data_IF_158324560905
#
_entry.id   IF_158324560905
#
_cell.length_a   1.000
_cell.length_b   1.000
_cell.length_c   1.000
_cell.angle_alpha   90.00
_cell.angle_beta   90.00
_cell.angle_gamma   90.00
#
_symmetry.space_group_name_H-M   'P 1'
#
loop_
_entity.id
_entity.type
_entity.pdbx_description
1 polymer ?
#
# COMPACT_ATOMS: atom_id res chain seq x y z
N UNK A 1 -2.96 8.31 -22.06
CA UNK A 1 -1.99 8.42 -20.46
C UNK A 1 -2.90 9.62 -19.91
N UNK A 2 -3.25 8.90 -18.65
CA UNK A 2 -3.96 9.46 -17.66
C UNK A 2 -3.12 11.27 -17.07
N UNK A 3 -4.02 12.07 -17.29
CA UNK A 3 -3.80 13.38 -16.38
C UNK A 3 -4.66 13.80 -15.65
N UNK A 4 -4.31 14.28 -14.33
CA UNK A 4 -4.92 14.89 -13.34
C UNK A 4 -4.33 16.35 -13.17
N UNK A 5 -5.57 17.29 -13.76
CA UNK A 5 -5.73 19.06 -13.39
C UNK A 5 -5.79 19.23 -12.42
N UNK A 6 -5.21 19.79 -11.06
CA UNK A 6 -5.29 20.65 -10.32
C UNK A 6 -5.66 22.08 -10.59
N UNK A 7 -6.76 22.19 -9.48
CA UNK A 7 -7.40 23.56 -9.49
C UNK A 7 -6.23 24.76 -8.69
N UNK A 8 -6.75 25.49 -9.67
CA UNK A 8 -5.74 26.61 -8.94
C UNK A 8 -6.16 27.41 -7.82
N UNK A 9 -4.96 27.29 -7.05
CA UNK A 9 -4.34 27.42 -5.69
C UNK A 9 -4.92 25.98 -4.55
N UNK A 10 -5.32 24.88 -5.17
CA UNK A 10 -5.23 23.40 -4.55
C UNK A 10 -4.27 22.62 -4.96
N UNK A 11 -3.09 23.04 -5.29
CA UNK A 11 -1.72 22.63 -5.10
C UNK A 11 -0.53 22.89 -3.91
N UNK A 12 -0.76 23.51 -2.94
CA UNK A 12 -0.02 23.82 -1.86
C UNK A 12 -0.16 22.68 -0.62
N UNK A 13 -1.10 21.82 -0.84
CA UNK A 13 -0.76 20.50 0.07
C UNK A 13 0.59 19.45 -0.40
N UNK A 14 -0.03 19.19 -1.90
CA UNK A 14 1.21 18.51 -2.50
C UNK A 14 2.59 19.13 -2.69
N UNK A 15 2.22 19.82 -2.77
CA UNK A 15 3.82 21.29 -2.51
C UNK A 15 4.50 20.35 -1.85
N UNK A 16 3.50 20.98 -0.50
CA UNK A 16 4.05 20.21 0.97
C UNK A 16 4.56 19.08 1.10
N UNK A 17 4.23 18.01 0.21
CA UNK A 17 4.90 16.92 0.33
C UNK A 17 3.65 15.68 1.17
N UNK A 18 2.53 16.29 1.08
CA UNK A 18 0.99 15.11 0.97
C UNK A 18 0.91 14.37 0.29
N UNK A 19 0.94 12.89 0.52
CA UNK A 19 0.35 12.01 -0.11
C UNK A 19 -0.38 12.24 -0.92
N UNK A 20 -1.66 12.84 -0.51
CA UNK A 20 -2.95 12.63 -0.60
C UNK A 20 -3.88 13.91 -1.64
N UNK A 21 -4.71 13.32 -2.88
CA UNK A 21 -4.93 14.33 -3.73
C UNK A 21 -6.65 14.07 -3.39
N UNK A 22 -7.58 14.68 -2.86
CA UNK A 22 -8.91 14.81 -3.25
C UNK A 22 -9.85 14.96 -3.84
N UNK A 23 -11.10 14.55 -4.23
CA UNK A 23 -11.90 14.83 -5.52
C UNK A 23 -12.07 16.63 -5.58
N UNK A 24 -12.11 16.89 -4.22
CA UNK A 24 -11.96 18.59 -4.25
C UNK A 24 -11.06 19.68 -4.63
N UNK A 25 -10.06 18.99 -4.76
CA UNK A 25 -8.67 19.48 -5.29
C UNK A 25 -8.65 19.61 -6.99
N UNK A 26 -9.20 18.28 -7.61
CA UNK A 26 -9.37 17.88 -9.33
C UNK A 26 -10.32 19.26 -9.94
N UNK A 27 -9.62 19.69 -10.75
CA UNK A 27 -10.63 20.43 -11.52
C UNK A 27 -10.72 19.08 -12.70
N UNK A 28 -10.31 18.57 -13.44
CA UNK A 28 -10.36 17.28 -14.89
C UNK A 28 -9.35 16.46 -14.67
N UNK A 29 -10.07 15.21 -14.90
CA UNK A 29 -9.11 13.88 -15.49
C UNK A 29 -9.20 13.65 -17.13
N UNK A 30 -8.27 13.71 -17.59
CA UNK A 30 -8.13 13.47 -18.71
C UNK A 30 -7.41 12.41 -19.18
N UNK A 31 -7.89 11.23 -20.39
CA UNK A 31 -7.08 10.40 -20.55
C UNK A 31 -8.67 8.86 -20.93
N UNK A 32 -7.74 7.74 -21.60
CA UNK A 32 -9.34 6.88 -21.57
C UNK A 32 -9.89 6.63 -20.89
N UNK A 33 -11.08 5.80 -21.50
CA UNK A 33 -12.17 5.02 -20.29
C UNK A 33 -11.65 4.17 -19.19
N UNK A 34 -10.76 3.62 -19.92
CA UNK A 34 -10.28 2.07 -19.91
C UNK A 34 -9.09 2.49 -18.41
N UNK A 35 -8.35 3.58 -18.73
CA UNK A 35 -6.99 4.42 -18.13
C UNK A 35 -7.92 4.72 -16.63
N UNK A 36 -8.81 5.89 -16.87
CA UNK A 36 -9.51 6.06 -15.91
C UNK A 36 -10.51 5.27 -14.47
N UNK A 37 -10.98 4.11 -15.03
CA UNK A 37 -11.90 3.02 -14.29
C UNK A 37 -10.68 2.20 -14.17
N UNK A 38 -9.76 1.91 -14.62
CA UNK A 38 -8.59 0.89 -13.21
C UNK A 38 -7.94 1.28 -12.24
N UNK A 39 -8.41 0.87 -10.78
CA UNK A 39 -7.87 1.47 -9.84
C UNK A 39 -6.41 1.49 -10.15
N UNK A 40 -5.55 2.26 -9.70
CA UNK A 40 -4.57 2.22 -9.37
C UNK A 40 -3.55 3.08 -10.74
N UNK A 41 -4.14 3.05 -11.60
CA UNK A 41 -3.78 4.13 -12.71
C UNK A 41 -2.98 4.88 -12.53
N UNK A 42 -1.56 4.77 -13.44
CA UNK A 42 -0.84 6.19 -12.86
C UNK A 42 -1.21 6.88 -13.87
N UNK A 43 -1.48 8.20 -13.30
CA UNK A 43 -1.25 9.40 -14.05
C UNK A 43 -0.53 10.73 -13.67
N UNK A 44 -0.19 11.49 -14.38
CA UNK A 44 0.35 12.69 -14.60
C UNK A 44 -0.41 13.30 -13.93
N UNK A 45 0.06 14.38 -12.71
CA UNK A 45 -0.33 15.44 -12.08
C UNK A 45 -0.05 16.60 -12.33
N UNK A 46 -1.24 17.80 -12.74
CA UNK A 46 -0.35 19.02 -13.14
C UNK A 46 -1.07 20.36 -12.78
N UNK A 47 -0.28 21.53 -13.05
CA UNK A 47 -1.32 22.83 -12.08
C UNK A 47 -2.31 23.39 -13.66
N UNK A 48 -3.45 23.76 -12.79
CA UNK A 48 -4.21 24.78 -14.33
C UNK A 48 -3.24 25.23 -14.86
N UNK A 49 -1.55 25.65 -14.79
CA UNK A 49 -0.91 26.20 -15.80
C UNK A 49 -0.35 24.78 -16.42
N UNK A 50 -0.47 23.64 -16.69
CA UNK A 50 0.20 22.34 -17.13
C UNK A 50 1.39 22.18 -16.77
N UNK A 51 2.02 22.54 -15.81
CA UNK A 51 3.11 22.57 -15.10
C UNK A 51 3.49 21.09 -14.18
N UNK A 52 4.13 20.00 -14.16
CA UNK A 52 4.14 19.01 -14.50
C UNK A 52 4.16 19.18 -12.28
N UNK A 53 3.56 18.58 -11.62
CA UNK A 53 3.71 18.50 -9.69
C UNK A 53 4.08 17.00 -9.48
N UNK A 54 3.52 15.98 -10.02
CA UNK A 54 3.46 14.69 -9.69
C UNK A 54 3.06 13.45 -10.39
N UNK A 55 3.71 12.17 -9.98
CA UNK A 55 2.79 10.79 -10.38
C UNK A 55 2.29 10.21 -9.15
N UNK A 56 0.78 10.30 -9.62
CA UNK A 56 -0.31 9.73 -8.84
C UNK A 56 -0.90 8.39 -9.34
N UNK A 57 -0.93 7.71 -8.35
CA UNK A 57 -2.13 5.95 -8.75
C UNK A 57 -3.66 6.92 -8.54
N UNK A 58 -4.34 6.83 -9.57
CA UNK A 58 -5.53 7.73 -9.37
C UNK A 58 -6.98 6.26 -9.19
N UNK A 59 -7.94 6.95 -8.58
CA UNK A 59 -8.86 5.64 -8.10
C UNK A 59 -10.14 6.75 -8.06
N UNK A 60 -11.07 6.56 -9.26
CA UNK A 60 -12.00 7.57 -9.35
C UNK A 60 -13.40 7.30 -8.18
N UNK A 61 -13.13 5.79 -7.09
CA UNK A 61 -14.29 5.81 -6.46
C UNK A 61 -13.78 6.11 -4.97
N UNK A 62 -12.46 6.12 -4.74
CA UNK A 62 -11.86 6.51 -4.02
C UNK A 62 -12.34 7.83 -3.17
N UNK A 63 -12.30 8.29 -1.57
CA UNK A 63 -12.58 9.17 -1.22
C UNK A 63 -10.82 10.10 -1.27
N UNK A 64 -10.03 9.20 -1.36
CA UNK A 64 -8.37 9.77 -2.06
C UNK A 64 -8.32 9.30 -3.10
N UNK A 65 -8.42 10.72 -4.21
CA UNK A 65 -8.91 10.17 -5.45
C UNK A 65 -7.88 10.04 -6.15
N UNK A 66 -6.61 10.32 -6.02
CA UNK A 66 -5.02 9.96 -6.57
C UNK A 66 -4.65 10.21 -5.45
N UNK A 67 -3.12 8.87 -5.10
CA UNK A 67 -2.20 8.81 -3.89
C UNK A 67 -0.52 9.11 -4.26
N UNK A 68 -0.16 10.58 -4.42
CA UNK A 68 1.40 10.64 -4.85
C UNK A 68 2.27 9.22 -4.84
N UNK A 69 2.94 8.66 -5.73
CA UNK A 69 4.42 7.59 -6.14
C UNK A 69 5.35 8.78 -6.01
N UNK A 70 5.50 9.89 -6.60
CA UNK A 70 6.59 10.69 -6.56
C UNK A 70 6.23 12.39 -7.06
N UNK A 71 6.99 13.15 -6.68
CA UNK A 71 7.02 14.51 -7.16
C UNK A 71 8.11 15.07 -7.84
N UNK A 72 9.18 14.00 -8.62
CA UNK A 72 10.47 14.24 -9.42
C UNK A 72 9.52 13.43 -10.86
N UNK A 73 9.60 14.45 -11.50
CA UNK A 73 9.35 14.24 -12.75
C UNK A 73 9.51 13.05 -13.96
N UNK A 74 11.44 12.78 -13.32
CA UNK A 74 12.42 11.77 -13.98
C UNK A 74 12.04 10.39 -12.81
N UNK A 75 11.36 10.38 -12.23
CA UNK A 75 11.17 8.82 -12.17
C UNK A 75 10.34 8.19 -12.05
N UNK A 76 10.26 7.04 -12.70
CA UNK A 76 9.63 6.48 -13.45
C UNK A 76 8.16 5.46 -12.32
N UNK A 77 6.97 4.82 -12.03
CA UNK A 77 6.72 4.33 -11.35
C UNK A 77 6.50 2.82 -12.06
N UNK A 78 7.59 2.13 -11.66
CA UNK A 78 8.07 0.86 -12.27
C UNK A 78 7.70 -0.14 -11.20
N UNK A 79 8.18 -1.25 -11.71
CA UNK A 79 8.98 -2.34 -10.69
C UNK A 79 10.24 -2.51 -10.18
N UNK A 80 11.43 -1.44 -10.56
CA UNK A 80 12.16 -1.12 -9.60
C UNK A 80 11.93 -0.28 -8.26
N UNK A 81 11.27 0.55 -8.66
CA UNK A 81 10.57 1.88 -7.70
C UNK A 81 9.81 1.03 -6.71
N UNK A 82 8.85 0.11 -7.20
CA UNK A 82 8.65 -0.86 -6.32
C UNK A 82 9.47 -1.73 -5.33
N UNK A 83 10.36 -2.02 -6.02
CA UNK A 83 11.43 -3.00 -5.07
C UNK A 83 12.12 -2.34 -4.32
N UNK A 84 12.71 -0.90 -4.90
CA UNK A 84 13.23 -0.26 -3.62
C UNK A 84 12.86 0.28 -2.53
N UNK A 85 11.13 1.14 -2.47
CA UNK A 85 10.32 1.30 -1.61
C UNK A 85 10.35 0.19 -0.66
N UNK A 86 10.05 -1.03 -1.06
CA UNK A 86 9.97 -2.26 -0.10
C UNK A 86 11.31 -2.91 0.15
N UNK A 87 12.70 -2.42 -0.66
CA UNK A 87 13.46 -3.23 0.38
C UNK A 87 14.10 -1.98 1.25
N UNK A 88 13.88 -0.47 1.40
CA UNK A 88 14.00 0.39 1.84
C UNK A 88 13.22 0.34 3.63
N UNK A 89 11.78 -0.10 3.45
CA UNK A 89 11.28 -0.05 4.12
C UNK A 89 11.68 -1.49 5.11
N UNK A 90 11.69 -2.58 4.71
CA UNK A 90 11.82 -3.56 5.17
C UNK A 90 13.73 -3.07 5.74
N UNK A 91 14.60 -2.95 5.78
CA UNK A 91 16.01 -2.46 6.07
C UNK A 91 15.46 -1.89 6.95
N UNK A 92 14.42 -0.74 7.21
CA UNK A 92 14.52 0.74 8.13
C UNK A 92 13.99 -0.63 9.54
N UNK A 93 13.10 -1.44 9.51
CA UNK A 93 12.18 -2.14 10.68
C UNK A 93 12.80 -3.44 10.73
N UNK A 94 13.35 -3.97 9.63
CA UNK A 94 13.55 -5.85 9.55
C UNK A 94 14.28 -6.40 10.75
N UNK A 95 15.44 -5.66 11.35
CA UNK A 95 16.48 -5.75 12.19
C UNK A 95 16.03 -5.87 13.62
N UNK A 96 16.29 -6.94 14.33
CA UNK A 96 15.95 -7.33 15.77
C UNK A 96 14.34 -7.24 16.06
N UNK A 97 13.33 -7.79 14.90
CA UNK A 97 12.56 -8.27 15.34
C UNK A 97 12.13 -9.21 16.23
N UNK A 98 11.56 -8.98 17.33
CA UNK A 98 10.59 -10.10 18.36
C UNK A 98 9.88 -11.06 17.42
N UNK A 99 10.62 -12.29 17.29
CA UNK A 99 9.85 -13.56 16.21
C UNK A 99 8.32 -13.89 16.97
N UNK A 100 8.02 -13.30 18.08
CA UNK A 100 6.28 -13.39 18.60
C UNK A 100 5.33 -12.28 18.63
N UNK A 101 5.97 -10.83 17.82
CA UNK A 101 5.29 -10.13 17.86
C UNK A 101 4.67 -9.85 16.21
N UNK A 102 3.62 -9.08 16.11
CA UNK A 102 3.21 -8.46 14.63
C UNK A 102 3.34 -7.31 14.91
N UNK A 103 4.95 -7.32 13.93
CA UNK A 103 5.83 -6.33 13.98
C UNK A 103 5.58 -5.46 12.44
N UNK A 104 5.49 -4.35 12.03
CA UNK A 104 5.35 -3.66 11.09
C UNK A 104 6.58 -3.19 10.53
N UNK A 105 6.30 -3.82 9.07
CA UNK A 105 8.02 -3.52 8.57
C UNK A 105 7.11 -2.46 7.21
N UNK A 106 6.06 -2.35 6.67
CA UNK A 106 5.81 -1.06 5.94
C UNK A 106 4.86 -0.73 6.11
N UNK A 107 5.19 0.95 6.28
CA UNK A 107 3.65 1.90 7.30
C UNK A 107 3.51 2.60 5.94
N UNK A 108 2.79 2.18 5.19
CA UNK A 108 1.71 2.88 3.82
C UNK A 108 2.29 3.59 3.44
N UNK A 109 2.19 5.09 3.58
CA UNK A 109 2.27 6.54 3.51
C UNK A 109 4.49 6.93 3.51
N UNK A 110 4.40 6.53 4.87
CA UNK A 110 5.97 6.53 5.52
C UNK A 110 6.99 5.96 4.68
N UNK A 111 6.71 5.25 4.00
CA UNK A 111 7.79 4.35 3.09
C UNK A 111 7.18 4.18 1.58
N UNK A 112 6.52 5.26 0.76
CA UNK A 112 6.14 6.03 -0.15
C UNK A 112 5.10 4.69 -0.95
N UNK A 113 4.73 3.59 -0.13
CA UNK A 113 3.44 2.26 -0.88
C UNK A 113 1.97 2.65 -0.07
N UNK A 114 1.60 3.96 -0.48
CA UNK A 114 0.67 4.98 0.33
C UNK A 114 -0.81 3.67 0.23
N UNK A 115 -1.08 3.52 1.04
CA UNK A 115 -2.23 2.58 1.00
C UNK A 115 -1.95 0.84 1.85
N UNK A 116 0.07 0.64 1.37
CA UNK A 116 0.29 -0.19 1.32
C UNK A 116 0.51 -0.68 3.21
N UNK A 117 0.15 -1.71 3.92
CA UNK A 117 0.99 -2.20 5.16
C UNK A 117 1.11 -3.49 5.43
N UNK A 118 2.34 -4.16 5.97
CA UNK A 118 2.72 -5.23 6.28
C UNK A 118 3.36 -5.37 7.65
N UNK A 119 2.68 -6.68 8.11
CA UNK A 119 3.48 -6.76 9.38
C UNK A 119 4.21 -8.36 8.99
N UNK A 120 5.33 -8.14 9.67
CA UNK A 120 6.09 -9.55 10.01
C UNK A 120 5.41 -10.74 11.30
N UNK A 121 5.34 -11.96 11.32
CA UNK A 121 5.49 -12.67 12.48
C UNK A 121 6.41 -13.56 12.10
N UNK A 122 7.15 -14.59 13.38
CA UNK A 122 7.83 -15.45 13.49
C UNK A 122 9.20 -15.38 12.60
N UNK A 123 9.29 -14.36 11.79
CA UNK A 123 10.81 -14.13 10.83
C UNK A 123 10.77 -14.81 9.63
N UNK A 124 11.90 -15.76 8.99
CA UNK A 124 11.76 -16.09 7.69
C UNK A 124 11.18 -17.36 7.44
N UNK A 125 11.02 -18.18 9.10
CA UNK A 125 10.12 -19.21 8.92
C UNK A 125 8.69 -19.14 9.10
N UNK A 126 8.26 -17.43 9.25
CA UNK A 126 6.89 -16.97 9.91
C UNK A 126 5.81 -16.79 8.56
N UNK A 127 5.34 -16.00 8.56
CA UNK A 127 4.10 -15.03 8.18
C UNK A 127 4.28 -13.57 7.84
N UNK A 128 4.20 -12.93 6.42
CA UNK A 128 4.01 -11.54 6.03
C UNK A 128 2.21 -11.54 5.80
N UNK A 129 1.67 -11.05 7.10
CA UNK A 129 0.69 -10.32 6.76
C UNK A 129 0.05 -8.71 5.90
N UNK A 130 0.02 -9.03 4.58
CA UNK A 130 -0.42 -7.69 4.03
C UNK A 130 -1.89 -6.98 3.70
N UNK A 131 -2.17 -6.00 4.00
CA UNK A 131 -3.27 -5.28 3.48
C UNK A 131 -2.68 -4.24 2.69
N UNK A 132 -3.40 -4.29 1.05
CA UNK A 132 -3.85 -3.90 0.13
C UNK A 132 -4.66 -2.79 0.18
N UNK A 133 -4.84 -1.70 0.81
CA UNK A 133 -5.76 -0.73 1.38
C UNK A 133 -5.87 0.18 0.24
N UNK A 134 -5.57 0.20 -1.17
CA UNK A 134 -5.86 1.33 -1.88
C UNK A 134 -5.27 0.90 -3.79
N UNK A 135 -6.12 1.07 -4.58
CA UNK A 135 -6.19 0.66 -5.64
C UNK A 135 -4.56 1.40 -6.16
N UNK A 136 -3.57 2.03 -5.58
CA UNK A 136 -2.58 2.60 -5.65
C UNK A 136 -1.42 1.01 -5.41
N UNK A 137 -1.40 0.37 -4.86
CA UNK A 137 -0.49 -0.67 -4.02
C UNK A 137 -1.23 -2.17 -4.71
N UNK A 138 -2.78 -2.12 -4.86
CA UNK A 138 -3.55 -3.42 -5.57
C UNK A 138 -2.89 -2.95 -7.04
N UNK A 139 -2.72 -2.20 -7.78
CA UNK A 139 -2.19 -2.80 -8.89
C UNK A 139 -0.39 -2.90 -8.85
N UNK A 140 0.08 -2.67 -8.03
CA UNK A 140 1.60 -3.12 -7.81
C UNK A 140 1.57 -4.33 -7.31
N UNK A 141 0.36 -4.72 -6.64
CA UNK A 141 0.63 -6.14 -5.62
C UNK A 141 1.59 -7.17 -5.94
N UNK A 142 1.67 -7.63 -7.56
CA UNK A 142 2.38 -9.36 -7.73
C UNK A 142 4.37 -8.38 -7.18
N UNK A 143 4.45 -7.07 -7.78
CA UNK A 143 6.20 -6.59 -7.64
C UNK A 143 6.16 -6.35 -6.05
N UNK A 144 5.47 -6.16 -5.32
CA UNK A 144 5.57 -5.94 -4.45
C UNK A 144 5.20 -7.32 -3.11
N UNK A 145 4.79 -8.15 -3.78
CA UNK A 145 5.14 -9.20 -3.35
C UNK A 145 6.33 -10.01 -3.64
N UNK A 146 6.74 -10.26 -4.77
CA UNK A 146 8.04 -10.41 -5.06
C UNK A 146 9.33 -9.57 -4.64
N UNK A 147 9.18 -8.84 -4.03
CA UNK A 147 10.01 -7.96 -3.45
C UNK A 147 10.14 -7.92 -2.09
N UNK A 148 9.15 -8.34 -1.39
CA UNK A 148 8.51 -9.11 0.06
C UNK A 148 9.34 -10.08 0.69
N UNK A 149 9.26 -11.36 -0.25
CA UNK A 149 9.81 -12.21 -0.36
C UNK A 149 11.19 -12.22 -1.22
N UNK A 150 11.70 -11.31 -1.56
CA UNK A 150 13.32 -11.29 -1.69
C UNK A 150 13.74 -10.73 -0.47
N UNK A 151 13.59 -9.77 -0.34
CA UNK A 151 13.73 -8.32 1.21
C UNK A 151 13.84 -9.64 2.33
N UNK A 152 12.89 -10.23 2.59
CA UNK A 152 12.61 -10.73 4.04
C UNK A 152 13.48 -12.20 3.80
N UNK A 153 13.40 -12.74 2.98
CA UNK A 153 13.14 -14.39 3.24
C UNK A 153 12.17 -15.10 3.64
N UNK A 154 11.24 -14.47 3.81
CA UNK A 154 9.66 -15.56 3.96
C UNK A 154 9.49 -15.93 3.24
N UNK A 155 8.66 -16.97 3.31
CA UNK A 155 7.84 -17.66 2.12
C UNK A 155 6.70 -17.60 2.29
N UNK A 156 5.90 -16.82 2.98
CA UNK A 156 4.54 -16.80 3.41
C UNK A 156 4.06 -15.42 3.58
N UNK A 157 3.13 -15.35 2.62
CA UNK A 157 2.41 -14.01 2.01
C UNK A 157 1.41 -13.98 2.42
N UNK A 158 0.28 -13.63 3.60
CA UNK A 158 -1.12 -13.93 3.48
C UNK A 158 -1.59 -12.30 3.19
N UNK A 159 -2.35 -11.60 2.39
CA UNK A 159 -3.96 -11.25 2.12
C UNK A 159 -4.74 -10.65 3.16
N UNK A 160 -4.57 -9.66 4.44
CA UNK A 160 -5.60 -9.38 4.82
C UNK A 160 -6.53 -8.67 4.08
N UNK A 161 -7.99 -8.76 4.17
CA UNK A 161 -8.52 -7.89 3.69
C UNK A 161 -9.78 -6.69 5.26
N UNK A 162 -9.54 -5.59 4.60
CA UNK A 162 -10.94 -4.74 5.43
C UNK A 162 -12.15 -4.57 4.49
N UNK A 163 -12.48 -5.03 4.51
CA UNK A 163 -14.26 -5.37 3.80
C UNK A 163 -14.41 -3.46 3.30
N UNK A 164 -14.32 -2.51 4.17
CA UNK A 164 -15.16 -1.71 4.39
C UNK A 164 -14.18 -0.37 3.38
N UNK A 165 -12.82 -0.48 3.59
CA UNK A 165 -12.08 0.02 3.12
C UNK A 165 -11.76 -0.57 2.10
N UNK A 166 -11.81 -1.71 1.24
CA UNK A 166 -11.91 -2.12 -0.06
C UNK A 166 -13.21 -2.00 -0.63
N UNK A 167 -13.95 -1.56 -0.25
CA UNK A 167 -15.00 -1.07 -0.90
C UNK A 167 -15.21 0.18 -0.86
N UNK A 168 -14.46 1.50 -0.07
CA UNK A 168 -14.32 2.12 -0.36
C UNK A 168 -13.42 2.84 -1.51
N UNK A 169 -12.18 1.73 -1.94
CA UNK A 169 -11.30 1.71 -2.95
C UNK A 169 -12.09 1.11 -4.65
N UNK A 170 -13.18 0.21 -3.99
CA UNK A 170 -13.83 -0.07 -5.11
C UNK A 170 -12.87 -1.37 -5.49
N UNK A 171 -12.12 -2.16 -4.55
CA UNK A 171 -11.83 -3.36 -4.88
C UNK A 171 -12.50 -4.54 -4.39
N UNK A 172 -11.60 -5.80 -4.84
CA UNK A 172 -12.64 -6.70 -4.47
C UNK A 172 -12.51 -7.39 -2.73
N UNK A 173 -13.02 -7.83 -1.95
CA UNK A 173 -12.31 -8.45 -0.84
C UNK A 173 -12.31 -10.20 -1.25
N UNK A 174 -10.81 -10.48 -1.05
CA UNK A 174 -10.21 -11.49 -1.37
C UNK A 174 -9.22 -11.57 -0.45
N UNK A 175 -9.43 -12.09 1.23
CA UNK A 175 -8.26 -12.90 1.72
C UNK A 175 -7.47 -14.22 1.15
N UNK A 176 -6.26 -13.93 1.63
CA UNK A 176 -5.87 -15.92 1.14
C UNK A 176 -4.24 -15.24 0.82
N UNK A 177 -3.87 -17.15 1.06
CA UNK A 177 -2.18 -16.80 0.91
C UNK A 177 -1.93 -16.41 -0.65
N UNK A 178 -0.99 -15.62 -0.78
CA UNK A 178 -0.60 -14.77 -1.82
C UNK A 178 0.81 -15.93 -2.42
N UNK A 179 1.29 -15.88 -1.60
CA UNK A 179 2.60 -16.98 -1.84
C UNK A 179 2.96 -17.83 -0.28
N UNK A 180 3.28 -19.15 -0.51
CA UNK A 180 3.72 -20.31 0.41
C UNK A 180 2.28 -20.38 1.29
N UNK A 181 2.52 -21.37 2.86
CA UNK A 181 1.46 -21.23 3.22
C UNK A 181 0.84 -20.29 3.84
N UNK A 182 -0.59 -20.54 4.16
CA UNK A 182 -1.46 -19.76 5.39
C UNK A 182 -1.07 -19.75 6.44
N UNK A 183 -1.41 -18.67 7.28
CA UNK A 183 -1.23 -18.70 8.49
C UNK A 183 -2.08 -19.80 8.88
N UNK A 184 -1.68 -20.49 10.70
CA UNK A 184 -2.41 -21.34 11.39
C UNK A 184 -3.68 -20.34 11.93
N UNK A 185 -4.66 -20.70 12.21
CA UNK A 185 -6.10 -20.05 12.69
C UNK A 185 -5.79 -19.52 13.98
N UNK A 186 -4.68 -20.09 14.77
CA UNK A 186 -4.46 -19.66 16.15
C UNK A 186 -2.83 -19.62 16.63
N UNK A 187 -2.15 -18.71 16.78
CA UNK A 187 -0.98 -18.39 17.10
C UNK A 187 -0.91 -17.51 18.21
N UNK A 188 0.19 -17.68 18.72
CA UNK A 188 0.70 -17.00 20.09
C UNK A 188 1.26 -15.78 19.75
N UNK A 189 0.57 -14.73 19.96
CA UNK A 189 1.26 -13.20 19.53
C UNK A 189 1.71 -12.59 20.93
N UNK A 190 2.67 -11.46 20.87
CA UNK A 190 2.96 -11.17 21.92
C UNK A 190 2.06 -9.13 21.68
N UNK A 191 1.49 -9.20 22.97
CA UNK A 191 0.68 -7.98 23.00
C UNK A 191 0.75 -7.56 24.76
N UNK A 192 1.43 -6.42 24.80
CA UNK A 192 2.19 -5.24 25.53
C UNK A 192 3.60 -6.85 26.11
N UNK A 193 2.98 -6.80 27.74
CA UNK A 193 3.93 -8.06 28.31
C UNK A 193 3.74 -9.36 28.36
N UNK A 194 2.47 -10.13 27.19
CA UNK A 194 2.32 -11.21 27.51
C UNK A 194 2.07 -12.13 26.26
N UNK A 195 1.77 -12.85 26.07
CA UNK A 195 1.28 -13.88 24.57
C UNK A 195 0.05 -13.70 25.09
N UNK A 196 -0.95 -13.74 23.11
CA UNK A 196 -2.39 -13.66 23.39
C UNK A 196 -2.47 -14.78 22.33
N UNK A 197 -3.79 -15.84 22.56
CA UNK A 197 -4.01 -16.28 21.44
C UNK A 197 -4.55 -15.63 20.19
N UNK A 198 -4.34 -15.21 18.91
CA UNK A 198 -4.41 -14.43 17.68
C UNK A 198 -4.86 -15.53 16.27
N UNK A 199 -5.95 -14.97 15.86
CA UNK A 199 -5.75 -14.96 14.80
C UNK A 199 -4.92 -14.03 13.41
N UNK A 200 -3.93 -14.21 13.33
CA UNK A 200 -3.38 -13.10 12.50
C UNK A 200 -3.90 -12.73 10.75
N UNK A 201 -4.81 -13.80 10.27
CA UNK A 201 -5.19 -13.53 9.27
C UNK A 201 -6.63 -12.58 9.18
N UNK A 202 -7.11 -12.21 10.61
CA UNK A 202 -7.95 -11.34 10.96
C UNK A 202 -7.74 -10.38 11.52
N UNK A 203 -6.61 -10.69 12.48
CA UNK A 203 -6.45 -9.80 13.43
C UNK A 203 -7.40 -10.18 14.87
N UNK A 204 -8.43 -11.49 14.78
CA UNK A 204 -8.88 -11.35 16.00
C UNK A 204 -8.34 -12.17 17.22
N UNK A 205 -8.41 -11.05 18.75
CA UNK A 205 -7.89 -11.95 19.54
C UNK A 205 -8.87 -13.02 20.13
N UNK A 206 -8.87 -14.32 20.59
CA UNK A 206 -9.71 -14.74 21.31
C UNK A 206 -9.19 -14.63 22.86
N UNK A 207 -10.62 -14.40 23.77
CA UNK A 207 -10.40 -14.62 25.08
C UNK A 207 -9.61 -15.85 26.06
N UNK A 208 -9.16 -15.27 26.96
CA UNK A 208 -8.24 -15.90 27.59
C UNK A 208 -9.17 -16.74 28.35
#
# INVERSE_FOLDING_TARGET
MLIITIKQGKEKSLLSGDPWIYPSAIEKVDGKPQERNRPGATAIVQSSARQFLARAAYNAKSQIAARVWTLREDEPVDHAMMKRRVQAAVAARGQGLDPQALATLVDGDKDGLPGLVVQAYGGQAGYLVCQFNAGAVELWKVPIVQALLAATGCANVYERCDPLVRKGEGLLVKPGALAGDEPPQRLMVRAGRGLVPMDIRTGFVYPK
#
